data_IF_962098966642
#
_entry.id   IF_962098966642
#
_cell.length_a   1.000
_cell.length_b   1.000
_cell.length_c   1.000
_cell.angle_alpha   90.00
_cell.angle_beta   90.00
_cell.angle_gamma   90.00
#
_symmetry.space_group_name_H-M   'P 1'
#
loop_
_entity.id
_entity.type
_entity.pdbx_description
1 polymer ?
#
# COMPACT_ATOMS: atom_id res chain seq x y z
N UNK A 1 -0.33 -28.23 -19.23
CA UNK A 1 0.57 -26.72 -19.13
C UNK A 1 0.12 -26.28 -18.13
N UNK A 2 0.90 -25.83 -17.50
CA UNK A 2 0.60 -24.08 -16.02
C UNK A 2 0.96 -23.14 -17.30
N UNK A 3 -0.19 -22.21 -17.02
CA UNK A 3 0.67 -21.11 -17.95
C UNK A 3 1.11 -20.02 -16.73
N UNK A 4 2.23 -19.95 -16.98
CA UNK A 4 2.75 -19.49 -15.39
C UNK A 4 2.41 -17.94 -15.39
N UNK A 5 2.18 -17.06 -16.25
CA UNK A 5 2.05 -15.89 -16.42
C UNK A 5 0.44 -15.52 -15.87
N UNK A 6 -0.60 -16.58 -16.07
CA UNK A 6 -1.54 -16.69 -15.79
C UNK A 6 -1.39 -17.05 -14.24
N UNK A 7 -0.91 -17.96 -13.50
CA UNK A 7 -0.70 -18.19 -12.26
C UNK A 7 -0.08 -16.82 -11.58
N UNK A 8 0.75 -16.27 -11.85
CA UNK A 8 2.07 -15.24 -11.24
C UNK A 8 0.90 -14.09 -11.63
N UNK A 9 0.05 -13.55 -12.36
CA UNK A 9 -1.15 -12.43 -12.32
C UNK A 9 -2.25 -12.89 -11.70
N UNK A 10 -2.78 -14.31 -11.16
CA UNK A 10 -3.60 -14.18 -9.96
C UNK A 10 -3.19 -14.13 -8.89
N UNK A 11 -1.95 -14.56 -8.19
CA UNK A 11 -1.34 -13.73 -6.96
C UNK A 11 -1.09 -12.88 -6.84
N UNK A 12 -0.90 -12.11 -8.40
CA UNK A 12 -0.51 -10.82 -8.25
C UNK A 12 -1.63 -10.03 -7.50
N UNK A 13 -2.82 -10.06 -8.46
CA UNK A 13 -3.92 -9.82 -7.61
C UNK A 13 -4.31 -9.74 -6.59
N UNK A 14 -5.06 -11.37 -6.44
CA UNK A 14 -4.92 -11.71 -4.75
C UNK A 14 -4.16 -11.13 -4.10
N UNK A 15 -3.02 -10.65 -3.96
CA UNK A 15 -1.91 -10.24 -3.15
C UNK A 15 -2.44 -8.61 -2.77
N UNK A 16 -2.73 -7.72 -3.83
CA UNK A 16 -3.28 -6.57 -4.06
C UNK A 16 -4.09 -6.25 -3.28
N UNK A 17 -5.17 -7.34 -3.72
CA UNK A 17 -6.66 -6.96 -3.24
C UNK A 17 -6.50 -7.24 -1.85
N UNK A 18 -5.75 -8.17 -0.70
CA UNK A 18 -5.91 -8.02 0.33
C UNK A 18 -5.19 -6.62 0.82
N UNK A 19 -3.87 -6.49 0.06
CA UNK A 19 -3.02 -5.34 0.80
C UNK A 19 -3.71 -4.14 0.18
N UNK A 20 -4.36 -3.78 -0.28
CA UNK A 20 -5.00 -2.45 -0.81
C UNK A 20 -6.39 -2.77 0.31
N UNK A 21 -6.81 -3.27 0.10
CA UNK A 21 -8.28 -3.57 0.79
C UNK A 21 -7.82 -3.42 2.34
N UNK A 22 -6.69 -4.31 2.82
CA UNK A 22 -6.31 -3.74 4.35
C UNK A 22 -6.19 -2.39 4.64
N UNK A 23 -5.56 -1.59 3.38
CA UNK A 23 -5.08 -0.13 3.65
C UNK A 23 -6.38 0.80 3.50
N UNK A 24 -7.50 0.56 2.77
CA UNK A 24 -8.87 0.92 2.57
C UNK A 24 -9.66 0.85 4.24
N UNK A 25 -9.49 -0.26 4.52
CA UNK A 25 -10.11 -0.45 6.19
C UNK A 25 -9.36 0.12 7.12
N UNK A 26 -8.06 0.38 7.23
CA UNK A 26 -7.62 1.48 8.24
C UNK A 26 -7.68 2.02 8.05
N UNK A 27 -7.69 2.70 6.79
CA UNK A 27 -7.55 4.67 6.24
C UNK A 27 -9.21 5.01 7.05
N UNK A 28 -9.82 4.09 6.29
CA UNK A 28 -11.87 3.86 6.45
C UNK A 28 -12.58 3.63 8.06
N UNK A 29 -11.91 2.98 8.75
CA UNK A 29 -12.32 1.70 9.62
C UNK A 29 -11.57 2.24 11.15
N UNK A 30 -10.45 2.44 10.84
CA UNK A 30 -9.44 1.67 11.99
C UNK A 30 -9.26 3.58 12.48
N UNK A 31 -8.45 4.35 11.74
CA UNK A 31 -7.92 5.70 12.07
C UNK A 31 -9.34 6.18 12.23
N UNK A 32 -10.89 6.19 11.84
CA UNK A 32 -11.61 7.18 12.48
C UNK A 32 -11.68 6.55 13.61
N UNK A 33 -11.72 5.09 13.90
CA UNK A 33 -12.22 4.85 15.53
C UNK A 33 -12.08 4.88 16.28
N UNK A 34 -10.36 4.87 16.65
CA UNK A 34 -9.10 5.36 17.24
C UNK A 34 -9.66 7.47 17.51
N UNK A 35 -9.85 7.79 16.31
CA UNK A 35 -10.04 9.19 16.52
C UNK A 35 -11.45 9.48 17.71
N UNK A 36 -12.13 8.00 18.16
CA UNK A 36 -13.17 8.17 19.27
C UNK A 36 -12.16 8.06 20.81
N UNK A 37 -10.83 7.79 20.82
CA UNK A 37 -10.59 7.73 21.68
C UNK A 37 -9.67 8.59 22.48
N UNK A 38 -9.78 8.44 23.77
CA UNK A 38 -8.74 10.08 24.51
C UNK A 38 -7.41 10.01 23.93
N UNK A 39 -6.82 11.12 23.25
CA UNK A 39 -5.83 11.60 22.36
C UNK A 39 -4.53 10.50 23.10
N UNK A 40 -4.47 10.06 23.85
CA UNK A 40 -3.19 10.02 25.01
C UNK A 40 -3.18 8.21 24.71
N UNK A 41 -4.62 7.53 24.29
CA UNK A 41 -4.41 6.39 23.82
C UNK A 41 -4.89 6.15 22.58
N UNK A 42 -4.60 7.06 21.94
CA UNK A 42 -4.77 6.20 19.95
C UNK A 42 -3.61 5.88 19.29
N UNK A 43 -2.18 6.53 20.16
CA UNK A 43 -1.37 5.82 19.24
C UNK A 43 -0.99 4.87 19.61
N UNK A 44 -1.07 3.80 21.22
CA UNK A 44 -1.13 2.75 21.49
C UNK A 44 -2.29 1.69 20.98
N UNK A 45 -3.34 2.35 20.23
CA UNK A 45 -4.52 1.46 19.91
C UNK A 45 -4.03 1.35 18.48
N UNK A 46 -3.74 2.41 18.03
CA UNK A 46 -3.49 1.67 16.56
C UNK A 46 -1.78 0.77 16.16
N UNK A 47 -1.04 0.96 17.13
CA UNK A 47 -0.04 -0.13 17.25
C UNK A 47 -0.35 -1.78 17.29
N UNK A 48 -1.13 -1.80 18.08
CA UNK A 48 -1.64 -3.46 18.09
C UNK A 48 -2.13 -3.48 17.36
N UNK A 49 -2.65 -3.01 16.36
CA UNK A 49 -3.30 -3.21 15.32
C UNK A 49 -2.56 -3.01 14.43
N UNK A 50 -1.40 -2.07 13.98
CA UNK A 50 -0.57 -1.82 12.99
C UNK A 50 0.48 -3.24 13.25
N UNK A 51 1.03 -3.58 14.46
CA UNK A 51 1.43 -4.73 14.52
C UNK A 51 1.41 -6.05 13.70
N UNK A 52 0.21 -6.56 13.60
CA UNK A 52 -0.57 -7.20 13.01
C UNK A 52 -1.13 -7.24 11.82
N UNK A 53 -1.10 -6.40 10.98
CA UNK A 53 -1.83 -6.29 10.32
C UNK A 53 -0.21 -5.88 9.21
N UNK A 54 0.79 -5.20 9.46
CA UNK A 54 1.74 -5.10 9.01
C UNK A 54 3.05 -6.32 8.45
N UNK A 55 2.97 -7.31 9.65
CA UNK A 55 3.21 -8.80 8.88
C UNK A 55 2.47 -9.37 7.99
N UNK A 56 0.87 -8.98 7.34
CA UNK A 56 0.17 -9.57 6.43
C UNK A 56 0.40 -8.63 5.48
N UNK A 57 0.46 -7.69 5.55
CA UNK A 57 1.09 -6.37 4.45
C UNK A 57 2.27 -6.84 4.31
N UNK A 58 3.14 -6.93 5.04
CA UNK A 58 4.79 -7.42 4.20
C UNK A 58 4.43 -8.32 3.34
N UNK A 59 4.05 -9.86 3.65
CA UNK A 59 3.37 -10.99 2.93
C UNK A 59 3.18 -10.53 1.38
N UNK A 60 1.88 -9.63 1.41
CA UNK A 60 1.16 -9.04 0.25
C UNK A 60 1.68 -8.43 -0.55
N UNK A 61 2.94 -7.55 0.06
CA UNK A 61 3.78 -6.22 -0.22
C UNK A 61 4.79 -7.19 -1.47
N UNK A 62 5.29 -8.50 -0.85
CA UNK A 62 6.24 -9.41 -1.55
C UNK A 62 5.78 -9.87 -2.47
N UNK A 63 4.92 -10.10 -2.30
CA UNK A 63 4.26 -11.56 -3.72
C UNK A 63 3.52 -10.27 -4.58
N UNK A 64 3.28 -9.66 -4.62
CA UNK A 64 2.63 -8.64 -5.52
C UNK A 64 4.29 -8.22 -6.17
N UNK A 65 4.94 -7.81 -5.67
CA UNK A 65 6.53 -6.98 -6.06
C UNK A 65 6.87 -8.31 -7.14
N UNK A 66 7.13 -9.67 -5.86
CA UNK A 66 8.05 -10.59 -6.76
C UNK A 66 6.68 -11.43 -8.09
N UNK A 67 5.59 -11.24 -7.94
CA UNK A 67 5.00 -11.47 -9.02
C UNK A 67 5.03 -10.30 -10.40
N UNK A 68 4.89 -9.18 -9.95
CA UNK A 68 4.69 -8.14 -11.12
C UNK A 68 5.96 -7.61 -11.45
N UNK A 69 7.04 -8.12 -10.82
CA UNK A 69 8.05 -7.58 -11.34
C UNK A 69 9.09 -9.50 -12.36
N UNK A 70 8.24 -10.06 -12.28
CA UNK A 70 7.81 -11.64 -13.34
C UNK A 70 7.03 -11.09 -14.11
N UNK A 71 5.85 -10.79 -14.21
CA UNK A 71 5.10 -10.30 -15.67
C UNK A 71 5.99 -9.11 -15.94
N UNK A 72 5.89 -8.41 -15.93
CA UNK A 72 6.77 -7.07 -16.15
C UNK A 72 7.80 -7.53 -17.09
N UNK A 73 8.89 -8.57 -16.75
CA UNK A 73 10.07 -9.32 -17.51
C UNK A 73 9.59 -10.05 -18.53
N UNK A 74 8.42 -11.11 -18.18
CA UNK A 74 7.73 -12.04 -18.84
C UNK A 74 6.96 -11.27 -19.95
N UNK A 75 6.20 -10.20 -20.05
CA UNK A 75 5.40 -9.68 -21.09
C UNK A 75 6.38 -8.74 -21.89
N UNK A 76 7.91 -8.55 -21.43
CA UNK A 76 8.86 -7.61 -22.03
C UNK A 76 8.83 -6.02 -21.65
N UNK A 77 7.65 -5.38 -21.00
CA UNK A 77 7.22 -4.10 -20.40
C UNK A 77 7.99 -3.53 -20.03
N UNK A 78 8.98 -3.44 -19.93
CA UNK A 78 10.68 -2.66 -19.02
C UNK A 78 10.73 -1.57 -19.80
N UNK A 79 10.44 -1.29 -21.34
CA UNK A 79 10.55 0.19 -21.40
C UNK A 79 9.30 0.72 -21.68
N UNK A 80 7.86 0.05 -21.47
CA UNK A 80 6.86 0.66 -21.40
C UNK A 80 7.07 1.63 -19.75
N UNK A 81 7.57 1.59 -18.93
CA UNK A 81 7.94 2.44 -17.50
C UNK A 81 8.38 3.43 -18.24
N UNK A 82 9.28 3.48 -19.30
CA UNK A 82 9.34 5.39 -19.56
C UNK A 82 8.42 6.16 -20.42
N UNK A 83 7.18 4.92 -21.12
CA UNK A 83 5.89 5.20 -21.99
C UNK A 83 5.06 6.45 -20.56
N UNK A 84 4.87 7.51 -21.64
CA UNK A 84 3.84 8.41 -20.72
C UNK A 84 2.27 7.67 -20.81
N UNK A 85 2.13 7.08 -21.93
CA UNK A 85 1.28 6.41 -22.21
C UNK A 85 0.34 4.86 -21.51
N UNK A 86 1.79 4.57 -20.92
CA UNK A 86 2.01 3.66 -20.10
C UNK A 86 1.82 3.86 -18.53
N UNK A 87 1.42 4.86 -17.54
CA UNK A 87 2.08 6.00 -16.84
C UNK A 87 1.64 5.08 -15.45
N UNK A 88 0.32 4.02 -15.64
CA UNK A 88 -0.33 3.20 -15.17
C UNK A 88 0.62 1.97 -14.28
N UNK A 89 1.69 1.52 -15.25
CA UNK A 89 2.70 0.83 -14.70
C UNK A 89 3.45 1.15 -14.24
N UNK A 90 3.99 2.36 -13.98
CA UNK A 90 5.00 3.45 -13.33
C UNK A 90 4.59 4.19 -12.33
N UNK A 91 3.30 4.26 -12.08
CA UNK A 91 2.41 4.77 -10.61
C UNK A 91 2.40 3.29 -10.20
N UNK A 92 2.04 2.35 -10.49
CA UNK A 92 2.16 0.51 -9.56
C UNK A 92 3.20 0.11 -8.74
N UNK A 93 4.32 0.81 -9.99
CA UNK A 93 6.18 0.49 -9.17
C UNK A 93 6.60 1.66 -8.36
N UNK A 94 5.59 2.62 -8.69
CA UNK A 94 6.09 4.09 -7.25
C UNK A 94 5.29 3.47 -6.09
N UNK A 95 3.39 3.14 -6.54
CA UNK A 95 3.09 3.13 -5.16
C UNK A 95 3.57 1.84 -4.81
N UNK A 96 3.84 0.72 -4.96
CA UNK A 96 4.49 -0.40 -4.53
C UNK A 96 6.16 -0.16 -4.22
N UNK A 97 7.18 0.75 -4.35
CA UNK A 97 8.02 0.81 -3.66
C UNK A 97 7.94 1.87 -2.58
N UNK A 98 6.95 2.61 -2.65
CA UNK A 98 6.47 3.90 -1.53
C UNK A 98 5.88 2.31 -0.21
N UNK A 99 5.55 2.00 -0.38
CA UNK A 99 4.94 1.12 0.43
C UNK A 99 6.01 -0.12 0.85
N UNK A 100 6.91 -1.10 -0.21
CA UNK A 100 8.21 -1.72 -0.18
C UNK A 100 8.99 -1.22 1.37
N UNK A 101 9.57 0.73 1.18
CA UNK A 101 10.12 1.29 1.87
C UNK A 101 9.31 1.28 3.25
N UNK A 102 8.13 1.83 3.06
CA UNK A 102 7.52 1.97 4.66
C UNK A 102 7.45 0.32 5.29
N UNK A 103 6.98 -0.38 4.64
CA UNK A 103 7.24 -1.91 6.00
C UNK A 103 8.38 -2.84 6.03
N UNK A 104 9.39 -2.53 4.93
CA UNK A 104 10.72 -2.61 4.73
C UNK A 104 11.90 -2.47 5.26
N UNK A 105 11.37 -0.80 5.82
CA UNK A 105 12.58 -0.08 6.04
C UNK A 105 12.40 0.96 6.94
N UNK A 106 11.21 1.54 6.55
CA UNK A 106 10.94 2.86 8.00
C UNK A 106 9.75 2.53 9.18
N UNK A 107 9.20 0.91 8.76
CA UNK A 107 8.81 0.34 10.32
C UNK A 107 9.85 -0.26 11.44
N UNK A 108 10.38 -0.96 10.32
CA UNK A 108 11.68 -1.91 11.11
C UNK A 108 12.54 -0.77 12.05
N UNK A 109 13.24 0.60 11.29
CA UNK A 109 14.16 1.12 11.54
C UNK A 109 13.99 2.45 12.41
N UNK A 110 12.90 3.23 12.17
CA UNK A 110 12.25 4.44 12.56
C UNK A 110 11.43 5.01 13.33
N UNK A 111 10.36 4.26 12.38
CA UNK A 111 9.12 4.86 12.56
C UNK A 111 8.07 4.41 14.01
N UNK A 112 8.20 3.61 14.63
CA UNK A 112 8.05 2.97 16.31
C UNK A 112 8.19 4.32 17.27
N UNK A 113 9.62 4.73 17.40
CA UNK A 113 10.03 5.14 18.32
C UNK A 113 10.04 6.91 17.89
N UNK A 114 10.16 7.13 16.64
CA UNK A 114 9.40 8.59 16.56
C UNK A 114 8.38 9.16 16.47
N UNK A 115 7.87 8.42 15.82
CA UNK A 115 5.52 8.23 16.45
C UNK A 115 5.92 8.18 17.62
N UNK A 116 5.97 7.23 18.41
CA UNK A 116 5.83 7.14 19.74
C UNK A 116 6.33 8.58 20.75
N UNK A 117 7.42 9.11 19.81
CA UNK A 117 7.99 10.77 20.40
C UNK A 117 6.64 12.05 20.54
N UNK A 118 6.48 11.81 18.91
CA UNK A 118 5.44 12.44 18.75
C UNK A 118 4.39 12.90 19.50
N UNK A 119 3.62 11.73 19.51
CA UNK A 119 2.47 10.92 19.62
C UNK A 119 2.19 11.64 21.21
N UNK A 120 3.67 11.42 21.83
CA UNK A 120 3.66 11.69 23.22
C UNK A 120 3.90 13.08 23.49
N UNK A 121 3.90 13.94 22.36
CA UNK A 121 3.93 14.98 22.89
C UNK A 121 2.81 16.53 22.02
N UNK A 122 2.43 15.83 20.70
CA UNK A 122 1.04 16.16 20.37
C UNK A 122 0.36 14.74 19.60
N UNK A 123 -0.52 13.99 20.63
CA UNK A 123 -1.12 13.09 19.95
C UNK A 123 -2.46 13.59 19.32
N UNK A 124 -2.67 14.73 19.02
CA UNK A 124 -4.07 15.15 17.97
C UNK A 124 -3.62 15.05 16.68
N UNK A 125 -1.90 15.90 16.52
CA UNK A 125 -1.56 15.86 15.17
C UNK A 125 -1.12 14.88 15.19
N UNK A 126 -0.53 14.08 15.28
CA UNK A 126 -0.09 12.80 15.06
C UNK A 126 -1.14 11.45 14.78
N UNK A 127 -1.74 11.59 15.30
CA UNK A 127 -3.38 11.10 14.81
C UNK A 127 -3.80 11.70 13.47
N UNK A 128 -4.00 13.06 13.36
CA UNK A 128 -4.42 13.77 12.25
C UNK A 128 -3.45 13.42 11.20
N UNK A 129 -2.28 13.78 10.98
CA UNK A 129 -1.20 13.20 10.12
C UNK A 129 -1.14 11.90 9.42
N UNK A 130 -1.26 10.54 10.80
CA UNK A 130 -1.15 9.75 10.04
C UNK A 130 -2.36 9.17 9.29
N UNK A 131 -3.70 10.05 9.84
CA UNK A 131 -5.15 9.92 8.77
C UNK A 131 -4.70 10.54 7.45
N UNK A 132 -4.34 11.27 7.15
CA UNK A 132 -3.99 12.34 6.18
C UNK A 132 -3.42 11.48 5.16
N UNK A 133 -2.16 10.91 5.76
CA UNK A 133 -1.44 9.56 4.60
C UNK A 133 -1.75 9.24 4.39
N UNK A 134 -2.78 8.19 5.42
CA UNK A 134 -3.32 6.89 4.73
C UNK A 134 -4.45 7.35 3.62
N UNK A 135 -5.18 8.13 3.98
CA UNK A 135 -6.32 9.23 3.11
C UNK A 135 -5.36 9.46 1.48
N UNK A 136 -3.97 9.89 2.07
CA UNK A 136 -3.76 10.24 0.49
C UNK A 136 -3.19 8.73 -0.54
N UNK A 137 -2.55 7.91 0.77
CA UNK A 137 -2.40 6.79 -0.23
C UNK A 137 -3.63 5.79 -0.83
N UNK A 138 -4.54 5.79 -0.34
CA UNK A 138 -5.42 4.91 -0.14
C UNK A 138 -6.62 6.10 -1.61
N UNK A 139 -6.53 6.97 -1.59
CA UNK A 139 -7.09 7.73 -3.03
C UNK A 139 -5.80 7.57 -4.42
N UNK A 140 -4.83 8.15 -4.09
CA UNK A 140 -3.87 7.28 -5.16
C UNK A 140 -3.80 5.67 -5.30
N UNK A 141 -4.05 5.14 -4.65
CA UNK A 141 -4.44 3.12 -4.97
C UNK A 141 -5.45 3.24 -5.88
N UNK A 142 -6.75 3.61 -5.09
CA UNK A 142 -7.75 3.67 -6.06
C UNK A 142 -7.39 3.98 -7.27
N UNK A 143 -6.84 5.27 -8.12
CA UNK A 143 -7.23 5.83 -9.00
C UNK A 143 -5.85 4.76 -9.96
N UNK A 144 -4.53 3.94 -9.05
CA UNK A 144 -4.29 3.19 -9.75
C UNK A 144 -4.88 2.16 -10.00
N UNK A 145 -5.94 1.56 -9.34
CA UNK A 145 -6.56 0.45 -9.81
C UNK A 145 -7.61 0.86 -10.58
N UNK A 146 -8.34 1.90 -10.68
CA UNK A 146 -9.16 2.22 -11.57
C UNK A 146 -8.62 2.37 -13.02
N UNK A 147 -7.84 3.00 -12.73
CA UNK A 147 -6.69 3.64 -13.86
C UNK A 147 -6.17 2.19 -14.92
N UNK A 148 -5.77 1.23 -14.13
CA UNK A 148 -5.13 -0.17 -14.53
C UNK A 148 -6.32 -0.79 -15.48
N UNK A 149 -7.17 -1.14 -14.38
CA UNK A 149 -8.79 -2.17 -15.18
C UNK A 149 -9.13 -1.48 -16.33
N UNK A 150 -9.57 -0.26 -16.07
CA UNK A 150 -9.85 0.91 -17.34
C UNK A 150 -8.74 0.32 -18.50
N UNK A 151 -7.84 0.84 -18.69
CA UNK A 151 -6.93 0.69 -19.61
C UNK A 151 -6.23 -0.62 -19.87
N UNK A 152 -6.48 -2.00 -18.76
CA UNK A 152 -6.47 -3.17 -19.59
C UNK A 152 -7.90 -3.40 -20.72
N UNK A 153 -8.82 -2.84 -20.79
CA UNK A 153 -10.08 -3.08 -21.01
C UNK A 153 -10.22 -2.18 -22.25
N UNK A 154 -9.13 -1.24 -22.53
CA UNK A 154 -9.32 -0.89 -23.86
C UNK A 154 -9.63 1.18 -23.70
N UNK A 155 -9.64 1.48 -22.83
CA UNK A 155 -9.81 3.02 -22.33
C UNK A 155 -8.38 3.44 -22.62
N UNK A 156 -8.11 4.30 -23.70
CA UNK A 156 -7.05 4.94 -23.91
C UNK A 156 -6.94 6.25 -23.47
N UNK A 157 -6.01 6.72 -22.44
CA UNK A 157 -6.17 7.74 -21.57
C UNK A 157 -4.46 7.91 -20.74
#
# INVERSE_FOLDING_TARGET
>A
MTDWPALARALHVAAVVHWIGGLMFVTSVVLPSLGNLAPKQRAAGFAEIERRFARQARISVAIAGATGFYLLHAFGLWSALADPHMWRLAAMLALWIVFAIMLFVAEPLFLHDLFDRYAATDPVAAHALLLRMHRMLTIIAIIVIIGTVAGAHGLDF
#
